data_IF_323442632089
#
_entry.id   IF_323442632089
#
_cell.length_a   1.000
_cell.length_b   1.000
_cell.length_c   1.000
_cell.angle_alpha   90.00
_cell.angle_beta   90.00
_cell.angle_gamma   90.00
#
_symmetry.space_group_name_H-M   'P 1'
#
loop_
_entity.id
_entity.type
_entity.pdbx_description
1 polymer ?
#
# COMPACT_ATOMS: atom_id res chain seq x y z
N UNK A 1 4.80 12.10 -26.74
CA UNK A 1 3.59 12.38 -25.55
C UNK A 1 4.40 12.67 -24.52
N UNK A 2 4.13 13.72 -23.53
CA UNK A 2 4.83 13.74 -22.12
C UNK A 2 4.40 12.55 -21.23
N UNK A 3 5.48 12.18 -20.67
CA UNK A 3 5.49 11.08 -19.63
C UNK A 3 4.98 11.46 -18.26
N UNK A 4 3.54 11.82 -18.49
CA UNK A 4 2.51 12.32 -17.36
C UNK A 4 3.07 11.59 -15.98
N UNK A 5 4.20 12.17 -15.39
CA UNK A 5 4.86 11.74 -13.91
C UNK A 5 3.55 11.65 -12.52
N UNK A 6 2.34 12.55 -13.01
CA UNK A 6 1.42 13.07 -11.70
C UNK A 6 0.71 12.16 -10.99
N UNK A 7 0.74 10.74 -11.31
CA UNK A 7 0.22 9.62 -10.10
C UNK A 7 1.45 9.51 -9.56
N UNK A 8 2.66 8.91 -10.10
CA UNK A 8 3.51 8.58 -9.41
C UNK A 8 4.26 9.72 -8.61
N UNK A 9 3.56 10.97 -8.94
CA UNK A 9 4.34 12.53 -8.03
C UNK A 9 3.19 12.33 -6.70
N UNK A 10 1.57 12.06 -6.95
CA UNK A 10 0.73 11.92 -6.04
C UNK A 10 1.48 10.88 -5.12
N UNK A 11 1.35 10.03 -5.55
CA UNK A 11 1.70 8.43 -4.53
C UNK A 11 3.07 9.15 -3.60
N UNK A 12 3.97 8.92 -4.27
CA UNK A 12 5.29 9.48 -3.42
C UNK A 12 5.10 11.05 -2.49
N UNK A 13 4.28 11.72 -2.95
CA UNK A 13 4.40 13.30 -2.07
C UNK A 13 3.74 12.85 -0.44
N UNK A 14 2.56 12.34 -0.79
CA UNK A 14 2.21 11.34 0.56
C UNK A 14 3.03 10.91 1.36
N UNK A 15 4.28 9.86 0.83
CA UNK A 15 4.99 9.44 1.95
C UNK A 15 6.20 10.82 1.82
N UNK A 16 6.49 11.53 1.12
CA UNK A 16 7.52 12.79 1.40
C UNK A 16 7.18 13.54 2.95
N UNK A 17 5.74 13.66 2.62
CA UNK A 17 4.91 14.79 3.37
C UNK A 17 5.22 13.52 5.06
N UNK A 18 4.84 12.77 4.86
CA UNK A 18 4.59 11.86 6.24
C UNK A 18 6.11 11.47 6.96
N UNK A 19 7.14 11.31 6.26
CA UNK A 19 8.57 11.73 6.26
C UNK A 19 9.14 12.63 6.91
N UNK A 20 8.67 13.39 6.59
CA UNK A 20 9.26 15.06 7.49
C UNK A 20 8.22 15.03 8.30
N UNK A 21 7.33 15.21 8.61
CA UNK A 21 6.44 15.00 9.46
C UNK A 21 7.01 14.10 11.15
N UNK A 22 7.61 12.83 10.63
CA UNK A 22 7.76 12.00 11.41
C UNK A 22 9.27 11.84 11.77
N UNK A 23 10.00 12.74 11.73
CA UNK A 23 11.32 13.26 11.65
C UNK A 23 12.42 11.75 11.37
N UNK A 24 11.96 10.95 10.16
CA UNK A 24 12.28 9.75 9.79
C UNK A 24 12.37 8.49 10.48
N UNK A 25 12.52 7.36 9.87
CA UNK A 25 12.82 6.07 10.62
C UNK A 25 14.15 6.29 11.50
N UNK A 26 14.28 6.65 12.72
CA UNK A 26 15.67 6.52 13.24
C UNK A 26 16.31 4.72 13.17
N UNK A 27 15.78 3.96 12.90
CA UNK A 27 16.35 2.45 12.54
C UNK A 27 15.87 1.92 11.68
N UNK A 28 16.62 0.98 11.23
CA UNK A 28 16.23 0.16 9.98
C UNK A 28 14.49 -0.45 10.11
N UNK A 29 14.85 -1.35 10.84
CA UNK A 29 13.06 -2.02 10.86
C UNK A 29 11.89 -0.88 11.27
N UNK A 30 12.39 0.63 11.57
CA UNK A 30 11.38 1.39 11.46
C UNK A 30 11.02 1.85 9.93
N UNK A 31 12.18 1.85 9.35
CA UNK A 31 11.94 2.13 8.01
C UNK A 31 11.28 1.03 7.00
N UNK A 32 11.60 -0.03 7.48
CA UNK A 32 11.20 -1.36 6.48
C UNK A 32 9.40 -1.49 6.95
N UNK A 33 9.22 -1.39 8.59
CA UNK A 33 8.16 -1.53 8.78
C UNK A 33 6.96 -0.30 8.10
N UNK A 34 7.58 0.71 8.14
CA UNK A 34 6.54 1.79 7.12
C UNK A 34 7.01 1.61 5.85
N UNK A 35 7.54 0.98 5.04
CA UNK A 35 7.55 0.99 3.77
C UNK A 35 6.72 -0.69 3.60
N UNK A 36 6.52 -1.30 4.37
CA UNK A 36 5.46 -2.35 4.10
C UNK A 36 4.10 -1.93 4.64
N UNK A 37 3.89 -0.84 5.47
CA UNK A 37 2.80 -0.44 6.02
C UNK A 37 2.18 0.28 4.97
N UNK A 38 2.87 1.32 4.16
CA UNK A 38 2.77 2.14 2.91
C UNK A 38 2.25 1.46 1.59
N UNK A 39 3.38 0.51 1.34
CA UNK A 39 3.24 -0.53 -0.23
C UNK A 39 1.63 -1.69 0.45
N UNK A 40 1.27 -1.71 1.64
CA UNK A 40 -0.12 -3.01 1.73
C UNK A 40 -0.96 -1.58 1.44
N UNK A 41 -0.96 -0.27 2.23
CA UNK A 41 -2.32 0.45 2.06
C UNK A 41 -2.50 1.27 0.67
N UNK A 42 -1.28 1.05 0.02
CA UNK A 42 -1.87 1.85 -1.38
C UNK A 42 -1.93 0.19 -2.35
N UNK A 43 -1.73 -0.71 -1.93
CA UNK A 43 -2.11 -2.19 -2.92
C UNK A 43 -3.47 -2.36 -2.54
N UNK A 44 -4.31 -2.41 -1.14
CA UNK A 44 -5.43 -2.11 -0.20
C UNK A 44 -6.68 -1.24 -1.43
N UNK A 45 -5.98 -0.10 -1.82
CA UNK A 45 -6.59 1.33 -2.41
C UNK A 45 -6.69 0.94 -3.50
N UNK A 46 -5.55 -0.05 -4.53
CA UNK A 46 -5.69 -0.42 -5.59
C UNK A 46 -6.70 -1.26 -5.70
N UNK A 47 -6.92 -2.07 -5.31
CA UNK A 47 -8.14 -3.13 -5.77
C UNK A 47 -8.84 -2.83 -4.89
N UNK A 48 -9.45 -1.49 -4.32
CA UNK A 48 -10.47 -1.40 -3.55
C UNK A 48 -10.74 -1.88 -2.51
N UNK A 49 -10.02 -2.31 -1.47
CA UNK A 49 -10.12 -3.02 -0.49
C UNK A 49 -9.67 -1.82 0.43
N UNK A 50 -10.95 -1.71 2.05
CA UNK A 50 -10.25 -0.96 2.91
C UNK A 50 -9.35 -1.22 3.84
N UNK A 51 -8.56 -0.94 3.18
CA UNK A 51 -6.98 -1.44 4.25
C UNK A 51 -7.25 -1.20 5.67
N UNK A 52 -7.79 -0.58 6.38
CA UNK A 52 -7.73 -0.77 8.27
C UNK A 52 -8.53 -2.37 8.07
N UNK A 53 -9.79 -2.47 7.78
CA UNK A 53 -10.55 -4.14 7.15
C UNK A 53 -9.40 -4.72 7.51
N UNK A 54 -8.73 -4.79 6.29
CA UNK A 54 -7.66 -6.04 5.88
C UNK A 54 -6.67 -6.21 6.77
N UNK A 55 -6.36 -4.96 7.20
CA UNK A 55 -5.56 -5.40 8.29
C UNK A 55 -5.77 -5.82 9.85
N UNK A 56 -6.68 -5.37 10.23
CA UNK A 56 -7.60 -6.16 11.30
C UNK A 56 -7.98 -8.11 11.18
N UNK A 57 -8.85 -7.75 9.79
CA UNK A 57 -8.40 -9.36 9.32
C UNK A 57 -7.54 -10.27 9.30
N UNK A 58 -6.01 -9.13 9.45
CA UNK A 58 -4.62 -10.27 9.17
C UNK A 58 -4.24 -10.30 10.84
N UNK A 59 -4.51 -9.23 11.52
CA UNK A 59 -3.65 -9.61 12.72
C UNK A 59 -4.96 -10.02 13.97
N UNK A 60 -5.97 -10.25 14.09
CA UNK A 60 -7.00 -10.86 14.17
C UNK A 60 -7.04 -12.58 13.77
N UNK A 61 -6.65 -12.80 12.69
CA UNK A 61 -6.87 -13.79 11.76
C UNK A 61 -7.94 -14.48 11.89
N UNK A 62 -9.04 -13.39 11.40
CA UNK A 62 -10.08 -13.43 10.83
C UNK A 62 -10.39 -14.61 9.57
N UNK A 63 -9.53 -14.06 8.88
CA UNK A 63 -9.43 -14.64 7.42
C UNK A 63 -10.84 -14.49 6.21
N UNK A 64 -11.34 -13.52 6.58
CA UNK A 64 -12.58 -13.14 6.37
C UNK A 64 -12.30 -12.54 4.40
N UNK A 65 -11.17 -11.93 4.44
CA UNK A 65 -10.78 -11.31 3.36
C UNK A 65 -9.59 -11.87 2.90
N UNK A 66 -10.01 -12.19 1.23
CA UNK A 66 -8.70 -13.04 0.53
C UNK A 66 -7.20 -12.25 0.45
N UNK A 67 -6.41 -13.33 0.19
CA UNK A 67 -5.12 -12.57 0.39
C UNK A 67 -4.88 -11.75 -0.62
N UNK A 68 -4.28 -10.12 -0.66
CA UNK A 68 -4.18 -9.17 -1.58
C UNK A 68 -3.01 -9.75 -2.28
N UNK A 69 -2.68 -11.10 -3.01
CA UNK A 69 -1.96 -11.84 -3.57
C UNK A 69 -3.13 -12.45 -4.75
N UNK A 70 -4.22 -13.43 -4.03
CA UNK A 70 -5.47 -13.21 -4.82
C UNK A 70 -6.42 -12.31 -5.23
N UNK A 71 -6.39 -11.34 -4.81
CA UNK A 71 -7.30 -10.08 -5.39
C UNK A 71 -6.65 -9.63 -6.49
N UNK A 72 -5.06 -9.51 -6.52
CA UNK A 72 -4.17 -9.26 -7.35
C UNK A 72 -4.41 -9.64 -8.65
N UNK A 73 -4.30 -11.06 -8.45
CA UNK A 73 -4.39 -11.96 -9.77
C UNK A 73 -5.58 -11.74 -10.02
N UNK A 74 -6.74 -11.88 -9.58
CA UNK A 74 -8.30 -11.31 -10.19
C UNK A 74 -8.49 -10.02 -10.67
N UNK A 75 -7.62 -9.21 -10.46
CA UNK A 75 -7.80 -7.94 -11.02
C UNK A 75 -7.03 -7.67 -12.02
N UNK A 76 -6.02 -8.29 -12.58
CA UNK A 76 -5.24 -7.89 -13.18
C UNK A 76 -6.18 -8.30 -14.35
N UNK A 77 -6.19 -7.78 -15.68
CA UNK A 77 -6.65 -7.90 -16.90
C UNK A 77 -5.97 -8.84 -17.65
N UNK A 78 -6.25 -10.22 -17.98
CA UNK A 78 -5.89 -11.78 -18.49
C UNK A 78 -5.52 -10.70 -20.09
N UNK A 79 -4.19 -10.56 -20.34
CA UNK A 79 -3.82 -9.87 -22.02
C UNK A 79 -4.08 -11.05 -22.83
N UNK A 80 -5.00 -11.09 -23.15
CA UNK A 80 -5.32 -11.93 -24.60
C UNK A 80 -4.72 -11.80 -25.77
#
# INVERSE_FOLDING_TARGET
MPLENNESERDLRGKVIKRKISLFDRTWVGVWARDLYISLQQTCRKNGVRFYQYLLDRVCGYGQISKLSEIILRTCPKVS
#
